data_IF_128687145187
#
_entry.id   IF_128687145187
#
_cell.length_a   1.000
_cell.length_b   1.000
_cell.length_c   1.000
_cell.angle_alpha   90.00
_cell.angle_beta   90.00
_cell.angle_gamma   90.00
#
_symmetry.space_group_name_H-M   'P 1'
#
loop_
_entity.id
_entity.type
_entity.pdbx_description
1 polymer ?
#
# COMPACT_ATOMS: atom_id res chain seq x y z
N UNK A 1 -4.54 -7.99 -0.62
CA UNK A 1 -3.16 -8.10 -1.42
C UNK A 1 -2.14 -7.56 -0.87
N UNK A 2 -1.01 -7.84 -0.71
CA UNK A 2 0.48 -6.67 -0.59
C UNK A 2 1.52 -6.82 -2.00
N UNK A 3 2.19 -5.61 -2.08
CA UNK A 3 3.02 -5.16 -3.05
C UNK A 3 4.20 -4.97 -2.10
N UNK A 4 5.34 -4.96 -2.76
CA UNK A 4 6.70 -4.62 -2.23
C UNK A 4 7.29 -3.75 -3.21
N UNK A 5 7.98 -2.61 -2.88
CA UNK A 5 8.65 -1.25 -4.39
C UNK A 5 9.61 -2.04 -4.83
N UNK A 6 9.56 -2.59 -6.09
CA UNK A 6 10.60 -2.67 -6.80
C UNK A 6 11.78 -1.55 -7.33
N UNK A 7 10.82 -0.26 -7.38
CA UNK A 7 11.50 0.76 -8.19
C UNK A 7 11.02 1.87 -8.23
N UNK A 8 11.23 2.90 -7.88
CA UNK A 8 11.04 4.29 -8.10
C UNK A 8 11.56 5.30 -8.52
N UNK A 9 11.10 6.12 -9.93
CA UNK A 9 11.39 7.09 -10.41
C UNK A 9 12.08 8.15 -9.47
N UNK A 10 13.57 8.51 -10.01
CA UNK A 10 13.76 10.30 -9.53
C UNK A 10 13.33 11.26 -9.79
N UNK A 11 12.74 11.09 -11.02
CA UNK A 11 12.46 12.32 -12.08
C UNK A 11 10.58 12.66 -12.33
N UNK A 12 10.51 13.09 -11.35
CA UNK A 12 8.87 13.42 -11.47
C UNK A 12 8.22 13.57 -12.44
N UNK A 13 6.92 13.10 -12.96
CA UNK A 13 6.07 13.51 -13.99
C UNK A 13 5.47 15.04 -14.18
N UNK A 14 4.96 15.68 -15.37
CA UNK A 14 4.66 16.71 -15.07
C UNK A 14 3.29 16.90 -14.67
N UNK A 15 3.11 16.57 -13.61
CA UNK A 15 2.00 16.17 -12.35
C UNK A 15 2.45 16.73 -11.20
N UNK A 16 3.93 16.19 -10.74
CA UNK A 16 4.30 16.41 -9.40
C UNK A 16 3.78 15.06 -9.06
N UNK A 17 4.00 13.89 -9.84
CA UNK A 17 4.21 12.74 -9.10
C UNK A 17 5.14 11.50 -9.35
N UNK A 18 5.46 10.28 -8.63
CA UNK A 18 7.02 9.76 -8.98
C UNK A 18 6.16 7.98 -9.62
N UNK A 19 6.66 7.76 -10.91
CA UNK A 19 6.48 6.69 -11.18
C UNK A 19 7.11 5.56 -10.03
N UNK A 20 5.96 4.47 -9.94
CA UNK A 20 6.32 3.74 -8.73
C UNK A 20 6.30 2.24 -9.60
N UNK A 21 7.18 1.39 -8.90
CA UNK A 21 7.25 0.20 -9.45
C UNK A 21 7.32 -0.95 -8.31
N UNK A 22 6.06 -1.85 -8.13
CA UNK A 22 5.90 -2.42 -7.42
C UNK A 22 5.92 -3.86 -7.74
N UNK A 23 5.99 -5.16 -6.99
CA UNK A 23 6.02 -6.45 -7.58
C UNK A 23 5.20 -7.32 -6.66
N UNK A 24 4.32 -7.76 -7.11
CA UNK A 24 3.36 -8.72 -6.50
C UNK A 24 3.66 -9.88 -6.06
N UNK A 25 4.16 -10.75 -5.03
CA UNK A 25 4.80 -11.61 -4.97
C UNK A 25 4.05 -13.13 -4.88
N UNK A 26 2.92 -12.96 -4.44
CA UNK A 26 1.99 -13.67 -4.91
C UNK A 26 0.92 -13.62 -5.86
N UNK A 27 1.61 -12.79 -6.75
CA UNK A 27 0.77 -12.57 -8.06
C UNK A 27 -0.83 -11.69 -7.83
N UNK A 28 -2.00 -11.82 -8.74
CA UNK A 28 -2.76 -11.22 -8.66
C UNK A 28 -4.09 -12.15 -7.39
N UNK A 29 -3.42 -12.42 -6.29
CA UNK A 29 -4.00 -13.47 -5.19
C UNK A 29 -4.58 -12.40 -3.64
N UNK A 30 -5.42 -12.83 -3.75
CA UNK A 30 -6.26 -11.76 -2.90
C UNK A 30 -5.81 -12.42 -1.20
N UNK A 31 -5.82 -11.28 -0.40
CA UNK A 31 -5.61 -12.13 1.28
C UNK A 31 -6.65 -12.90 1.41
N UNK A 32 -7.87 -13.36 0.67
CA UNK A 32 -8.84 -14.20 0.65
C UNK A 32 -8.94 -15.60 0.02
N UNK A 33 -8.00 -15.93 -0.72
CA UNK A 33 -7.54 -16.58 -1.43
C UNK A 33 -8.05 -17.04 -2.71
N UNK A 34 -8.66 -16.34 -3.44
CA UNK A 34 -9.69 -16.06 -4.49
C UNK A 34 -8.02 -15.45 -6.03
N UNK A 35 -8.07 -16.01 -6.66
CA UNK A 35 -7.48 -15.31 -7.44
C UNK A 35 -8.21 -14.50 -8.64
N UNK A 36 -7.25 -13.40 -8.79
CA UNK A 36 -8.18 -12.12 -10.18
C UNK A 36 -7.16 -12.47 -11.08
N UNK A 37 -8.60 -12.42 -12.26
CA UNK A 37 -8.05 -12.51 -14.03
C UNK A 37 -7.40 -11.40 -14.27
N UNK A 38 -5.81 -11.32 -14.83
CA UNK A 38 -5.71 -10.07 -15.29
C UNK A 38 -6.31 -9.85 -16.95
N UNK A 39 -6.27 -7.81 -16.03
CA UNK A 39 -6.91 -7.43 -17.77
C UNK A 39 -5.88 -6.07 -17.63
N UNK A 40 -5.46 -6.52 -19.03
CA UNK A 40 -5.01 -5.17 -19.20
C UNK A 40 -5.64 -3.59 -18.94
N UNK A 41 -4.57 -2.74 -18.42
CA UNK A 41 -5.74 -1.68 -17.64
C UNK A 41 -6.67 -1.91 -16.49
N UNK A 42 -6.31 -2.62 -16.00
CA UNK A 42 -6.58 -2.87 -14.50
C UNK A 42 -6.03 -1.52 -13.73
N UNK A 43 -7.12 -0.62 -12.92
CA UNK A 43 -7.04 0.35 -12.23
C UNK A 43 -7.00 -0.79 -10.64
N UNK A 44 -5.64 0.34 -9.69
CA UNK A 44 -5.74 -0.49 -8.10
C UNK A 44 -5.91 0.56 -7.37
N UNK A 45 -6.20 1.15 -6.21
CA UNK A 45 -5.78 1.58 -4.79
C UNK A 45 -5.13 1.47 -3.75
N UNK A 46 -3.80 1.53 -3.45
CA UNK A 46 -3.21 0.90 -2.49
C UNK A 46 -2.85 2.29 -1.24
N UNK A 47 -2.61 1.50 -0.43
CA UNK A 47 -2.00 2.67 0.64
C UNK A 47 -0.40 2.00 0.82
N UNK A 48 0.52 3.44 0.91
CA UNK A 48 2.35 3.03 0.91
C UNK A 48 2.49 2.92 2.24
N UNK A 49 2.51 1.68 3.62
CA UNK A 49 3.17 1.81 4.56
C UNK A 49 4.65 1.49 4.56
N UNK A 50 5.11 2.99 5.03
CA UNK A 50 6.62 3.31 5.03
C UNK A 50 7.12 3.02 6.58
N UNK A 51 5.85 2.68 7.96
CA UNK A 51 6.67 2.36 9.26
C UNK A 51 6.01 1.33 9.06
N UNK A 52 6.67 0.19 9.85
CA UNK A 52 6.73 -0.99 10.95
C UNK A 52 6.05 -0.28 12.35
N UNK A 53 4.54 0.36 11.88
CA UNK A 53 3.92 0.57 13.09
C UNK A 53 3.37 -0.61 13.64
N UNK A 54 3.70 -0.58 14.95
CA UNK A 54 3.54 -1.73 15.67
C UNK A 54 1.75 -1.98 15.85
N UNK A 55 1.44 -3.24 16.34
CA UNK A 55 0.05 -3.12 16.57
C UNK A 55 -0.67 -2.25 17.75
N UNK A 56 0.60 -2.31 18.77
CA UNK A 56 0.32 -1.55 20.19
C UNK A 56 0.35 -0.29 19.76
N UNK A 57 0.93 0.50 19.00
CA UNK A 57 0.87 2.21 18.87
C UNK A 57 -0.46 2.28 17.96
N UNK A 58 -1.14 1.61 16.88
CA UNK A 58 -2.21 1.86 16.48
C UNK A 58 -3.53 1.67 17.55
N UNK A 59 -3.41 0.81 19.08
CA UNK A 59 -4.27 0.50 19.80
C UNK A 59 -3.93 2.12 20.49
N UNK A 60 -2.29 2.56 20.78
CA UNK A 60 -2.40 4.02 21.92
C UNK A 60 -3.02 4.94 21.16
N UNK A 61 -2.79 4.90 19.45
CA UNK A 61 -3.41 6.49 18.54
C UNK A 61 -5.32 6.77 19.23
N UNK A 62 -6.00 5.47 18.97
CA UNK A 62 -7.06 5.47 19.23
C UNK A 62 -7.70 5.87 20.73
N UNK A 63 -6.84 5.39 21.86
CA UNK A 63 -6.72 5.73 22.75
C UNK A 63 -6.70 6.92 23.42
N UNK A 64 -5.17 7.96 22.91
CA UNK A 64 -4.81 9.38 22.99
C UNK A 64 -5.93 10.09 22.45
N UNK A 65 -6.92 9.67 21.24
CA UNK A 65 -7.88 10.29 21.12
C UNK A 65 -9.20 10.68 22.00
N UNK A 66 -9.29 9.47 22.65
CA UNK A 66 -10.47 9.48 23.87
C UNK A 66 -9.94 10.60 25.04
N UNK A 67 -8.80 10.83 25.08
CA UNK A 67 -7.68 11.52 26.33
C UNK A 67 -8.19 12.96 26.06
N UNK A 68 -7.39 13.47 24.92
CA UNK A 68 -8.27 15.03 24.63
C UNK A 68 -9.40 15.02 24.38
N UNK A 69 -10.11 14.92 25.21
CA UNK A 69 -11.63 15.46 26.11
C UNK A 69 -11.68 16.04 27.18
#
# INVERSE_FOLDING_TARGET
>A
MTASIHYVSLIPNRTDSFALKATLPDGLRTNYGRTLSFNNSMSAQADIITEDRRLIELFFDQLRKLWER
#
